data_IF_665549773714
#
_entry.id   IF_665549773714
#
_cell.length_a   1.000
_cell.length_b   1.000
_cell.length_c   1.000
_cell.angle_alpha   90.00
_cell.angle_beta   90.00
_cell.angle_gamma   90.00
#
_symmetry.space_group_name_H-M   'P 1'
#
loop_
_entity.id
_entity.type
_entity.pdbx_description
1 polymer ?
#
# COMPACT_ATOMS: atom_id res chain seq x y z
N UNK A 1 14.14 0.36 -1.76
CA UNK A 1 13.10 -0.84 -1.78
C UNK A 1 12.18 -0.41 -0.27
N UNK A 2 10.91 -0.24 -0.11
CA UNK A 2 10.36 -0.19 1.10
C UNK A 2 9.81 -1.38 1.74
N UNK A 3 9.98 -2.06 2.83
CA UNK A 3 9.04 -2.96 2.96
C UNK A 3 7.99 -2.62 4.41
N UNK A 4 6.62 -2.34 4.77
CA UNK A 4 6.10 -1.81 5.88
C UNK A 4 4.58 -2.43 5.94
N UNK A 5 4.28 -1.96 6.54
CA UNK A 5 3.17 -2.44 7.26
C UNK A 5 1.52 -1.37 6.44
N UNK A 6 0.90 -1.36 6.39
CA UNK A 6 -0.30 -0.32 5.78
C UNK A 6 -0.03 1.36 6.38
N UNK A 7 -0.73 1.12 7.89
CA UNK A 7 -0.90 2.09 8.82
C UNK A 7 0.58 2.65 8.65
N UNK A 8 2.09 2.04 9.58
CA UNK A 8 3.25 2.85 9.37
C UNK A 8 3.38 3.18 8.44
N UNK A 9 3.00 2.72 7.05
CA UNK A 9 3.86 3.51 5.99
C UNK A 9 2.89 4.83 5.67
N UNK A 10 1.39 4.69 5.86
CA UNK A 10 0.88 6.01 5.46
C UNK A 10 1.02 7.31 6.46
N UNK A 11 1.67 6.79 7.56
CA UNK A 11 1.75 7.70 8.96
C UNK A 11 2.94 8.61 8.49
N UNK A 12 3.82 7.58 7.45
CA UNK A 12 5.54 8.14 7.17
C UNK A 12 5.00 9.04 6.08
N UNK A 13 3.65 8.50 5.13
CA UNK A 13 3.20 9.78 3.80
C UNK A 13 2.30 10.93 4.35
N UNK A 14 1.42 10.82 5.59
CA UNK A 14 0.38 12.18 6.00
C UNK A 14 1.51 12.86 6.97
N UNK A 15 2.60 12.94 7.23
CA UNK A 15 3.60 13.07 8.49
C UNK A 15 4.64 13.78 8.48
N UNK A 16 5.57 12.88 7.33
CA UNK A 16 6.83 13.15 7.04
C UNK A 16 6.76 14.37 6.03
N UNK A 17 6.98 15.65 6.11
CA UNK A 17 6.89 16.48 4.96
C UNK A 17 8.16 15.87 3.92
N UNK A 18 7.65 15.87 2.74
CA UNK A 18 8.71 15.19 1.27
C UNK A 18 9.05 13.94 0.80
N UNK A 19 8.11 13.02 2.02
CA UNK A 19 8.07 11.58 1.85
C UNK A 19 7.02 10.89 0.67
N UNK A 20 6.00 11.74 0.65
CA UNK A 20 4.89 11.60 -0.64
C UNK A 20 5.72 12.06 -1.77
N UNK A 21 6.42 13.31 -1.77
CA UNK A 21 7.26 13.47 -3.13
C UNK A 21 8.45 12.26 -3.63
N UNK A 22 8.87 11.77 -2.48
CA UNK A 22 9.78 10.43 -2.79
C UNK A 22 9.21 9.50 -3.67
N UNK A 23 7.47 8.90 -2.76
CA UNK A 23 7.06 7.89 -3.80
C UNK A 23 6.64 8.29 -5.36
N UNK A 24 6.83 9.38 -5.93
CA UNK A 24 6.43 9.54 -7.17
C UNK A 24 7.27 9.18 -8.32
N UNK A 25 8.41 8.44 -7.79
CA UNK A 25 9.48 7.48 -9.21
C UNK A 25 8.72 6.24 -8.72
N UNK A 26 8.05 5.71 -7.82
CA UNK A 26 7.33 4.33 -7.72
C UNK A 26 7.04 3.34 -8.80
N UNK A 27 7.77 2.52 -8.98
CA UNK A 27 7.36 1.46 -10.23
C UNK A 27 6.66 0.14 -10.05
N UNK A 28 6.92 -0.08 -8.92
CA UNK A 28 6.40 -1.65 -7.91
C UNK A 28 5.62 -1.45 -7.45
N UNK A 29 4.88 -1.64 -7.08
CA UNK A 29 3.64 -2.15 -5.71
C UNK A 29 3.33 -3.37 -5.10
N UNK A 30 3.50 -3.69 -4.52
CA UNK A 30 3.30 -5.38 -3.85
C UNK A 30 2.29 -5.14 -2.60
N UNK A 31 1.49 -5.93 -2.40
CA UNK A 31 0.32 -6.52 -1.71
C UNK A 31 0.65 -7.62 -1.25
N UNK A 32 0.95 -8.27 -0.10
CA UNK A 32 1.21 -9.15 0.07
C UNK A 32 0.56 -9.87 1.58
N UNK A 33 -0.13 -11.32 1.50
CA UNK A 33 -0.76 -11.82 2.76
C UNK A 33 -2.00 -10.97 2.57
N UNK A 34 -2.94 -10.14 1.41
CA UNK A 34 -3.99 -9.27 1.26
C UNK A 34 -4.90 -9.92 1.80
N UNK A 35 -5.53 -11.18 1.80
CA UNK A 35 -6.35 -11.66 2.89
C UNK A 35 -6.17 -11.43 4.02
N UNK A 36 -5.00 -11.26 4.68
CA UNK A 36 -4.78 -11.04 6.26
C UNK A 36 -4.80 -9.50 6.33
N UNK A 37 -4.19 -8.75 5.60
CA UNK A 37 -3.94 -7.61 5.92
C UNK A 37 -5.76 -6.82 5.52
N UNK A 38 -6.44 -7.41 4.80
CA UNK A 38 -8.16 -6.97 4.73
C UNK A 38 -8.97 -7.60 6.66
N UNK A 39 -8.58 -8.83 6.53
CA UNK A 39 -9.01 -9.17 7.95
C UNK A 39 -8.71 -8.34 9.01
N UNK A 40 -7.88 -7.88 8.84
CA UNK A 40 -6.53 -6.82 10.40
C UNK A 40 -7.64 -5.73 9.89
N UNK A 41 -8.60 -5.28 9.04
CA UNK A 41 -9.11 -3.50 8.98
C UNK A 41 -8.21 -3.08 7.95
N UNK A 42 -7.27 -3.17 7.54
CA UNK A 42 -6.21 -2.30 6.42
C UNK A 42 -6.87 -1.56 5.09
N UNK A 43 -7.59 -1.61 4.51
CA UNK A 43 -8.70 -1.52 3.83
C UNK A 43 -8.37 -0.46 3.17
N UNK A 44 -8.86 0.93 4.73
CA UNK A 44 -8.89 2.41 4.31
C UNK A 44 -7.33 2.78 4.14
N UNK A 45 -6.61 2.59 5.13
CA UNK A 45 -5.20 2.59 4.80
C UNK A 45 -4.14 1.95 3.72
N UNK A 46 -4.87 0.89 3.06
CA UNK A 46 -4.38 0.18 2.01
C UNK A 46 -5.28 1.40 0.09
N UNK A 47 -5.99 1.80 0.34
CA UNK A 47 -7.21 2.53 -0.87
C UNK A 47 -5.93 3.72 -0.42
N UNK A 48 -5.73 4.49 0.65
CA UNK A 48 -5.15 5.78 0.63
C UNK A 48 -3.75 5.90 0.21
N UNK A 49 -3.03 4.51 0.95
CA UNK A 49 -1.51 3.98 -0.05
C UNK A 49 -1.50 4.35 -1.23
N UNK A 50 -2.39 3.53 -2.06
CA UNK A 50 -2.65 3.01 -3.42
C UNK A 50 -3.01 4.33 -3.84
N UNK A 51 -3.62 5.89 -3.62
CA UNK A 51 -3.90 6.78 -4.06
C UNK A 51 -2.85 7.94 -3.57
N UNK A 52 -2.09 8.01 -2.66
CA UNK A 52 -1.01 8.57 -2.81
C UNK A 52 0.04 8.36 -4.01
N UNK A 53 0.58 6.99 -4.72
CA UNK A 53 1.48 6.41 -5.42
C UNK A 53 0.97 6.88 -6.79
N UNK A 54 2.08 6.74 -7.44
CA UNK A 54 1.60 7.06 -9.22
C UNK A 54 0.76 5.80 -10.02
N UNK A 55 0.15 6.24 -10.42
CA UNK A 55 -1.45 5.02 -11.40
C UNK A 55 -0.40 4.31 -12.64
N UNK A 56 0.75 4.86 -13.08
CA UNK A 56 1.50 3.93 -13.71
C UNK A 56 2.39 3.17 -13.04
N UNK A 57 2.05 2.36 -12.36
CA UNK A 57 3.25 0.86 -11.48
C UNK A 57 2.59 -0.06 -12.22
N UNK A 58 4.04 -0.90 -11.96
CA UNK A 58 3.26 -2.72 -11.89
C UNK A 58 2.36 -2.64 -10.26
N UNK A 59 1.26 -3.02 -10.33
CA UNK A 59 0.87 -3.34 -8.93
C UNK A 59 0.49 -4.92 -8.82
N UNK A 60 1.00 -5.63 -8.08
CA UNK A 60 1.06 -7.15 -7.75
C UNK A 60 0.47 -7.09 -6.26
N UNK A 61 -0.54 -8.37 -6.35
CA UNK A 61 -1.06 -8.74 -5.03
C UNK A 61 -1.11 -10.45 -4.83
N UNK A 62 -0.29 -10.37 -3.40
CA UNK A 62 -0.40 -12.05 -3.50
C UNK A 62 -1.35 -12.15 -2.11
N UNK A 63 -1.87 -13.62 -2.04
CA UNK A 63 -3.20 -13.73 -1.29
C UNK A 63 -3.09 -15.30 -0.95
N UNK A 64 -3.23 -15.91 0.01
CA UNK A 64 -3.41 -17.68 0.26
C UNK A 64 -5.07 -17.42 -0.28
N UNK A 65 -5.90 -16.50 0.19
CA UNK A 65 -7.29 -16.99 -0.16
C UNK A 65 -7.92 -15.67 -1.27
N UNK A 66 -8.94 -15.69 -2.06
CA UNK A 66 -9.27 -14.44 -2.22
C UNK A 66 -11.14 -15.13 -2.39
N UNK A 67 -11.40 -13.87 -0.88
CA UNK A 67 -12.83 -13.83 -0.63
C UNK A 67 -13.90 -13.38 -1.56
N UNK A 68 -14.68 -14.24 -1.76
CA UNK A 68 -15.94 -13.46 -2.63
C UNK A 68 -16.68 -12.51 -2.36
N UNK A 69 -16.95 -11.70 -2.81
CA UNK A 69 -17.41 -10.36 -2.58
C UNK A 69 -18.95 -10.32 -1.23
#
# INVERSE_FOLDING_TARGET
IIVATPGRLLDHIENRSGFSVRLMGLKMLVLDEADLLLNLGFRKDIEKVVDCVPRQRQSMLFSATIPKE
#
